data_IF_931230913421
#
_entry.id   IF_931230913421
#
_cell.length_a   1.000
_cell.length_b   1.000
_cell.length_c   1.000
_cell.angle_alpha   90.00
_cell.angle_beta   90.00
_cell.angle_gamma   90.00
#
_symmetry.space_group_name_H-M   'P 1'
#
loop_
_entity.id
_entity.type
_entity.pdbx_description
1 polymer ?
#
# COMPACT_ATOMS: atom_id res chain seq x y z
N UNK A 1 -11.96 -13.06 -10.42
CA UNK A 1 -13.31 -12.23 -9.43
C UNK A 1 -12.07 -10.84 -9.38
N UNK A 2 -12.19 -9.65 -9.82
CA UNK A 2 -11.76 -8.59 -9.85
C UNK A 2 -11.87 -7.68 -8.28
N UNK A 3 -10.92 -7.38 -7.95
CA UNK A 3 -11.09 -6.87 -6.89
C UNK A 3 -10.73 -5.79 -5.95
N UNK A 4 -10.87 -4.87 -5.56
CA UNK A 4 -10.19 -3.43 -5.77
C UNK A 4 -9.52 -3.97 -4.54
N UNK A 5 -7.72 -2.96 -4.71
CA UNK A 5 -7.13 -3.31 -3.57
C UNK A 5 -6.62 -2.07 -3.72
N UNK A 6 -6.74 -1.57 -2.18
CA UNK A 6 -5.76 -0.45 -1.45
C UNK A 6 -4.29 -0.72 -0.98
N UNK A 7 -3.40 -0.77 -1.06
CA UNK A 7 -1.97 -0.63 0.07
C UNK A 7 -1.75 0.51 0.08
N UNK A 8 -1.53 1.18 1.49
CA UNK A 8 -1.06 2.17 2.15
C UNK A 8 -0.27 2.03 2.86
N UNK A 9 0.85 3.28 2.91
CA UNK A 9 1.80 3.07 3.78
C UNK A 9 1.84 4.21 4.82
N UNK A 10 1.95 3.70 5.91
CA UNK A 10 1.93 4.59 7.51
C UNK A 10 3.17 4.52 8.37
N UNK A 11 3.86 5.45 8.22
CA UNK A 11 4.35 6.17 9.94
C UNK A 11 4.61 5.06 10.75
N UNK A 12 5.34 5.50 12.05
CA UNK A 12 5.36 5.11 13.02
C UNK A 12 4.88 5.84 13.78
N UNK A 13 3.84 7.34 13.71
CA UNK A 13 2.94 7.68 14.17
C UNK A 13 1.40 7.26 13.62
N UNK A 14 1.22 6.73 12.81
CA UNK A 14 0.06 6.16 12.23
C UNK A 14 -0.51 7.47 11.14
N UNK A 15 0.39 7.92 10.58
CA UNK A 15 -0.08 8.62 9.87
C UNK A 15 0.06 8.21 8.18
N UNK A 16 -0.65 8.71 7.35
CA UNK A 16 -0.70 8.00 5.98
C UNK A 16 0.76 8.91 5.12
N UNK A 17 1.70 8.27 5.15
CA UNK A 17 2.73 8.45 4.31
C UNK A 17 2.66 8.94 2.84
N UNK A 18 2.14 7.54 1.89
CA UNK A 18 1.62 7.11 0.84
C UNK A 18 0.77 6.02 0.31
N UNK A 19 0.19 6.34 -0.63
CA UNK A 19 -0.43 5.05 -1.38
C UNK A 19 -0.30 4.67 -2.29
N UNK A 20 0.40 3.61 -1.82
CA UNK A 20 1.25 2.64 -3.08
C UNK A 20 0.12 1.83 -4.02
N UNK A 21 -0.86 1.20 -3.65
CA UNK A 21 -1.84 0.45 -4.82
C UNK A 21 -3.01 1.27 -4.92
N UNK A 22 -3.91 1.36 -5.66
CA UNK A 22 -5.44 1.73 -5.86
C UNK A 22 -5.92 1.31 -6.84
N UNK A 23 -6.26 0.20 -7.36
CA UNK A 23 -6.53 -0.10 -8.77
C UNK A 23 -7.36 -1.62 -8.73
N UNK A 24 -7.59 -2.20 -9.37
CA UNK A 24 -8.40 -3.41 -9.12
C UNK A 24 -7.47 -4.46 -9.98
N UNK A 25 -7.78 -5.22 -8.85
CA UNK A 25 -6.44 -6.37 -9.43
C UNK A 25 -7.39 -7.77 -9.48
N UNK A 26 -6.57 -8.44 -10.38
CA UNK A 26 -7.17 -10.36 -9.99
C UNK A 26 -6.52 -10.96 -9.22
N UNK A 27 -7.12 -11.91 -8.38
CA UNK A 27 -6.44 -12.72 -7.53
C UNK A 27 -5.11 -13.45 -8.09
N UNK A 28 -4.10 -13.64 -7.25
CA UNK A 28 -2.47 -13.54 -7.60
C UNK A 28 -1.96 -12.56 -6.86
N UNK A 29 -0.81 -13.27 -7.29
CA UNK A 29 0.39 -12.66 -6.35
C UNK A 29 0.92 -11.38 -7.25
N UNK A 30 1.21 -10.14 -6.30
CA UNK A 30 2.16 -8.90 -7.45
C UNK A 30 2.79 -8.57 -6.32
N UNK A 31 3.86 -8.38 -6.85
CA UNK A 31 5.65 -7.17 -6.61
C UNK A 31 5.25 -6.06 -7.02
N UNK A 32 5.48 -5.13 -5.87
CA UNK A 32 5.47 -3.81 -5.87
C UNK A 32 6.99 -3.40 -5.67
N UNK A 33 7.43 -2.10 -6.48
CA UNK A 33 8.72 -1.64 -6.12
C UNK A 33 8.36 -0.21 -5.17
N UNK A 34 8.72 0.08 -4.34
CA UNK A 34 8.57 1.19 -3.59
C UNK A 34 10.19 1.64 -3.14
N UNK A 35 9.74 3.16 -3.81
CA UNK A 35 10.67 4.32 -4.02
C UNK A 35 10.58 5.13 -2.78
N UNK A 36 11.65 4.99 -1.69
CA UNK A 36 12.14 5.06 -0.38
C UNK A 36 12.91 6.68 -0.38
N UNK A 37 13.64 7.30 -1.59
CA UNK A 37 14.47 8.11 -1.50
C UNK A 37 13.86 9.20 -0.64
N UNK A 38 12.47 9.47 -1.26
CA UNK A 38 11.72 10.80 -0.14
C UNK A 38 11.50 10.37 1.35
N UNK A 39 11.82 9.35 1.73
CA UNK A 39 11.41 8.76 3.28
C UNK A 39 12.38 8.53 4.13
N UNK A 40 12.13 9.43 5.16
CA UNK A 40 12.84 9.60 6.32
C UNK A 40 13.30 8.11 6.57
N UNK A 41 14.85 8.12 7.13
CA UNK A 41 15.18 6.63 8.01
C UNK A 41 14.20 6.22 9.03
N UNK A 42 13.44 5.16 9.34
CA UNK A 42 12.78 4.53 10.15
C UNK A 42 12.03 3.53 9.74
N UNK A 43 11.40 2.60 10.62
CA UNK A 43 9.96 1.54 10.13
C UNK A 43 9.17 2.42 9.67
N UNK A 44 8.58 1.57 8.64
CA UNK A 44 6.62 2.05 7.86
C UNK A 44 6.14 0.88 7.99
N UNK A 45 4.84 0.82 7.88
CA UNK A 45 3.67 -0.20 7.87
C UNK A 45 2.99 -0.10 6.70
N UNK A 46 2.73 -1.04 6.48
CA UNK A 46 2.10 -1.02 5.32
C UNK A 46 0.44 -2.15 5.43
N UNK A 47 -0.77 -1.02 5.13
CA UNK A 47 -2.00 -1.84 4.84
C UNK A 47 -2.31 -2.20 4.06
N UNK A 48 -2.88 -3.49 4.02
CA UNK A 48 -3.16 -3.66 2.47
C UNK A 48 -5.14 -4.05 2.73
N UNK A 49 -5.81 -3.41 1.97
CA UNK A 49 -7.23 -3.80 2.61
C UNK A 49 -7.67 -4.04 1.30
N UNK A 50 -8.92 -5.31 0.91
CA UNK A 50 -9.42 -5.01 -0.36
C UNK A 50 -10.79 -4.52 0.16
N UNK A 51 -11.06 -3.53 -0.84
CA UNK A 51 -12.13 -2.45 -1.03
C UNK A 51 -13.48 -3.43 -1.94
N UNK A 52 -14.08 -4.44 -1.05
CA UNK A 52 -15.31 -4.41 -2.16
C UNK A 52 -16.81 -3.39 -2.04
N UNK A 53 -16.62 -3.24 -3.23
CA UNK A 53 -17.56 -2.06 -3.45
C UNK A 53 -18.99 -3.26 -3.99
#
# INVERSE_FOLDING_TARGET
MDVNVELKLYDTYGREVKKLVSEIKKAGYYSIELDCTDLSSGAYFTNCVPEIT
#
